data_IF_514302836978
#
_entry.id   IF_514302836978
#
_cell.length_a   1.000
_cell.length_b   1.000
_cell.length_c   1.000
_cell.angle_alpha   90.00
_cell.angle_beta   90.00
_cell.angle_gamma   90.00
#
_symmetry.space_group_name_H-M   'P 1'
#
loop_
_entity.id
_entity.type
_entity.pdbx_description
1 polymer ?
#
# COMPACT_ATOMS: atom_id res chain seq x y z
N UNK A 1 -45.63 4.65 -41.08
CA UNK A 1 -44.17 5.43 -41.32
C UNK A 1 -43.10 5.44 -40.46
N UNK A 2 -42.19 4.71 -40.78
CA UNK A 2 -41.12 4.89 -40.19
C UNK A 2 -40.18 5.61 -39.89
N UNK A 3 -39.91 6.44 -38.92
CA UNK A 3 -39.19 7.54 -38.65
C UNK A 3 -37.52 6.54 -39.10
N UNK A 4 -36.80 7.45 -40.11
CA UNK A 4 -35.22 7.15 -40.33
C UNK A 4 -34.42 7.99 -39.55
N UNK A 5 -33.05 6.88 -38.83
CA UNK A 5 -31.66 7.67 -38.55
C UNK A 5 -32.15 7.76 -37.07
N UNK A 6 -31.84 6.39 -36.27
CA UNK A 6 -31.32 6.41 -35.03
C UNK A 6 -29.74 6.25 -35.14
N UNK A 7 -29.30 6.94 -35.16
CA UNK A 7 -27.74 6.78 -35.59
C UNK A 7 -27.13 6.23 -34.19
N UNK A 8 -26.40 5.10 -34.88
CA UNK A 8 -25.90 4.29 -33.72
C UNK A 8 -24.31 4.29 -33.04
N UNK A 9 -24.43 5.16 -31.56
CA UNK A 9 -23.18 5.98 -31.21
C UNK A 9 -21.76 5.45 -31.63
N UNK A 10 -20.70 5.99 -32.03
CA UNK A 10 -19.91 5.50 -32.24
C UNK A 10 -18.88 5.51 -31.19
N UNK A 11 -18.76 4.01 -30.95
CA UNK A 11 -16.91 3.95 -30.27
C UNK A 11 -16.41 4.54 -29.20
N UNK A 12 -16.77 3.79 -28.01
CA UNK A 12 -16.25 3.79 -27.09
C UNK A 12 -14.31 3.93 -27.25
N UNK A 13 -14.31 4.63 -27.42
CA UNK A 13 -12.60 4.90 -27.66
C UNK A 13 -12.13 5.20 -26.23
N UNK A 14 -10.99 4.89 -25.79
CA UNK A 14 -10.30 5.26 -24.66
C UNK A 14 -10.13 6.54 -24.07
N UNK A 15 -10.63 7.79 -25.13
CA UNK A 15 -9.37 9.35 -25.32
C UNK A 15 -8.26 9.34 -23.81
N UNK A 16 -8.00 10.35 -24.52
CA UNK A 16 -6.88 10.38 -23.02
C UNK A 16 -7.49 11.10 -22.16
N UNK A 17 -6.97 11.13 -20.78
CA UNK A 17 -7.44 10.89 -19.44
C UNK A 17 -8.64 12.16 -19.27
N UNK A 18 -9.52 12.51 -19.45
CA UNK A 18 -10.65 13.51 -19.63
C UNK A 18 -10.04 13.81 -17.88
N UNK A 19 -9.04 14.97 -17.62
CA UNK A 19 -9.81 15.23 -16.12
C UNK A 19 -11.26 16.12 -15.86
N UNK A 20 -11.75 15.54 -14.87
CA UNK A 20 -13.12 15.33 -14.71
C UNK A 20 -13.84 16.72 -14.35
N UNK A 21 -12.99 17.86 -13.81
CA UNK A 21 -13.54 19.31 -14.15
C UNK A 21 -12.71 20.46 -14.41
N UNK A 22 -13.15 21.46 -14.68
CA UNK A 22 -12.30 22.48 -15.70
C UNK A 22 -11.01 22.99 -14.61
N UNK A 23 -11.22 22.86 -13.52
CA UNK A 23 -9.88 22.89 -12.09
C UNK A 23 -9.16 22.23 -12.22
N UNK A 24 -8.99 21.08 -12.83
CA UNK A 24 -8.27 20.02 -12.04
C UNK A 24 -7.12 19.49 -13.65
N UNK A 25 -7.25 20.10 -14.78
CA UNK A 25 -6.16 20.37 -16.03
C UNK A 25 -5.43 21.05 -15.70
N UNK A 26 -5.47 22.40 -15.06
CA UNK A 26 -4.34 23.66 -14.73
C UNK A 26 -3.67 22.76 -13.84
N UNK A 27 -4.11 22.29 -13.09
CA UNK A 27 -3.56 21.28 -11.39
C UNK A 27 -2.28 21.07 -11.95
N UNK A 28 -2.99 19.84 -12.96
CA UNK A 28 -2.84 18.65 -13.66
C UNK A 28 -0.94 18.98 -14.47
N UNK A 29 -0.94 20.32 -15.32
CA UNK A 29 -0.50 20.82 -16.18
C UNK A 29 0.72 21.21 -15.35
N UNK A 30 0.23 22.04 -14.03
CA UNK A 30 1.39 22.87 -12.97
C UNK A 30 2.02 21.75 -12.18
N UNK A 31 1.62 20.84 -12.20
CA UNK A 31 2.18 19.23 -11.17
C UNK A 31 3.34 18.79 -12.22
N UNK A 32 2.82 18.62 -13.55
CA UNK A 32 3.62 17.74 -14.64
C UNK A 32 4.95 19.20 -14.69
N UNK A 33 4.78 20.13 -15.38
CA UNK A 33 5.79 21.11 -15.52
C UNK A 33 6.97 20.97 -14.41
N UNK A 34 6.70 20.77 -12.77
CA UNK A 34 7.04 21.17 -11.44
C UNK A 34 7.94 20.12 -11.14
N UNK A 35 7.25 18.89 -11.79
CA UNK A 35 8.37 16.91 -11.62
C UNK A 35 9.33 16.86 -12.55
N UNK A 36 9.10 17.50 -13.71
CA UNK A 36 10.30 18.26 -14.75
C UNK A 36 10.93 18.89 -14.34
N UNK A 37 10.55 19.73 -13.94
CA UNK A 37 11.52 20.86 -13.35
C UNK A 37 12.94 20.45 -11.64
N UNK A 38 11.82 19.35 -11.04
CA UNK A 38 12.51 19.08 -9.99
C UNK A 38 13.28 18.00 -9.84
N UNK A 39 12.45 16.76 -10.71
CA UNK A 39 13.16 15.82 -11.25
C UNK A 39 14.15 15.32 -12.80
N UNK A 40 14.58 16.62 -13.22
CA UNK A 40 15.31 16.14 -14.58
C UNK A 40 16.57 15.83 -14.10
N UNK A 41 17.31 14.67 -14.96
CA UNK A 41 18.62 13.94 -15.05
C UNK A 41 19.05 14.80 -14.77
N UNK A 42 19.18 16.19 -15.54
CA UNK A 42 20.49 16.73 -15.11
C UNK A 42 20.62 17.60 -14.36
N UNK A 43 19.31 17.31 -13.25
CA UNK A 43 19.65 18.45 -12.05
C UNK A 43 19.29 17.42 -10.65
N UNK A 44 18.93 16.27 -10.84
CA UNK A 44 18.23 15.47 -9.38
C UNK A 44 19.10 14.23 -9.88
N UNK A 45 19.62 13.73 -8.91
CA UNK A 45 20.18 12.09 -8.80
C UNK A 45 20.08 11.53 -7.63
N UNK A 46 19.33 10.39 -8.22
CA UNK A 46 19.01 9.72 -6.95
C UNK A 46 20.31 8.66 -6.20
N UNK A 47 21.28 8.37 -6.72
CA UNK A 47 22.59 7.71 -6.23
C UNK A 47 23.23 8.57 -5.17
N UNK A 48 23.53 9.21 -5.08
CA UNK A 48 23.76 10.30 -4.34
C UNK A 48 22.87 10.94 -3.23
N UNK A 49 23.44 10.68 -1.85
CA UNK A 49 22.88 11.21 -0.63
C UNK A 49 22.75 13.38 -1.00
N UNK A 50 21.09 13.54 -0.47
CA UNK A 50 21.07 14.72 -0.27
C UNK A 50 22.43 15.54 1.19
N UNK A 51 23.03 16.14 0.72
CA UNK A 51 24.00 16.49 1.93
C UNK A 51 24.48 18.39 0.96
N UNK A 52 24.32 19.19 2.04
CA UNK A 52 24.95 20.69 1.63
C UNK A 52 26.72 20.92 1.76
N UNK A 53 26.63 19.77 2.77
CA UNK A 53 28.59 19.75 2.72
C UNK A 53 28.82 18.46 3.25
N UNK A 54 30.08 18.15 2.86
CA UNK A 54 30.40 16.67 2.89
C UNK A 54 30.09 15.57 3.80
N UNK A 55 30.44 15.94 5.26
CA UNK A 55 30.47 15.38 6.58
C UNK A 55 28.91 15.73 7.48
N UNK A 56 27.91 15.95 6.43
CA UNK A 56 26.74 16.80 7.29
C UNK A 56 25.96 15.46 7.26
N UNK A 57 25.50 15.55 8.40
CA UNK A 57 24.59 14.01 8.99
C UNK A 57 22.96 13.90 8.54
N UNK A 58 22.67 13.16 8.22
CA UNK A 58 21.23 13.54 7.56
C UNK A 58 20.50 12.47 8.53
N UNK A 59 19.79 13.34 9.37
CA UNK A 59 18.42 12.87 10.27
C UNK A 59 17.24 12.45 9.65
N UNK A 60 17.14 10.93 9.50
CA UNK A 60 16.26 10.38 9.34
C UNK A 60 14.84 9.68 10.50
N UNK A 61 13.82 10.23 10.24
CA UNK A 61 12.95 9.79 11.29
C UNK A 61 11.82 8.66 10.79
N UNK A 62 11.93 7.91 11.46
CA UNK A 62 11.02 6.36 11.11
C UNK A 62 10.44 6.26 11.90
N UNK A 63 8.44 5.88 11.80
CA UNK A 63 7.85 5.42 12.41
C UNK A 63 6.87 4.39 11.79
N UNK A 64 6.60 3.22 12.24
CA UNK A 64 6.21 1.81 11.96
C UNK A 64 4.74 1.74 12.15
N UNK A 65 3.80 1.87 11.75
CA UNK A 65 2.24 1.20 11.63
C UNK A 65 1.85 -0.25 11.32
N UNK A 66 1.53 -1.00 12.37
CA UNK A 66 1.36 -2.10 12.52
C UNK A 66 -0.48 -2.28 11.57
N UNK A 67 -0.56 -2.91 10.61
CA UNK A 67 -2.25 -2.98 9.97
C UNK A 67 -2.28 -4.18 10.40
N UNK A 68 -1.66 -5.36 10.10
CA UNK A 68 -2.31 -6.52 10.07
C UNK A 68 -1.36 -7.91 10.48
N UNK A 69 -1.27 -8.28 11.73
CA UNK A 69 -0.31 -9.78 12.02
C UNK A 69 -0.68 -10.81 11.52
N UNK A 70 -0.15 -11.29 10.10
CA UNK A 70 -0.13 -12.55 9.04
C UNK A 70 -0.50 -13.72 10.11
N UNK A 71 0.50 -13.73 10.85
CA UNK A 71 0.75 -15.46 11.44
C UNK A 71 2.04 -15.24 12.53
N UNK A 72 1.42 -15.93 13.47
CA UNK A 72 2.41 -16.05 14.62
C UNK A 72 2.76 -17.61 14.62
N UNK A 73 3.49 -18.55 14.12
CA UNK A 73 3.75 -19.78 14.70
C UNK A 73 4.58 -20.02 15.80
N UNK A 74 3.42 -20.50 16.65
CA UNK A 74 3.89 -20.37 18.17
C UNK A 74 3.74 -22.03 17.93
N UNK A 75 4.96 -22.15 18.79
CA UNK A 75 5.49 -23.89 18.90
C UNK A 75 4.25 -24.07 20.54
N UNK A 76 3.81 -24.14 20.51
CA UNK A 76 2.74 -24.84 21.83
C UNK A 76 3.73 -26.15 22.30
N UNK A 77 4.12 -25.79 23.31
CA UNK A 77 5.11 -26.66 24.31
C UNK A 77 3.96 -27.86 24.57
N UNK A 78 3.66 -29.09 24.53
CA UNK A 78 3.07 -29.89 24.88
C UNK A 78 3.35 -30.33 26.59
N UNK A 79 2.62 -29.98 27.49
CA UNK A 79 2.92 -30.21 28.85
C UNK A 79 2.05 -31.73 28.87
N UNK A 80 2.63 -32.45 28.70
CA UNK A 80 2.21 -33.95 29.07
C UNK A 80 2.19 -33.89 30.65
N UNK A 81 0.65 -34.22 31.29
CA UNK A 81 0.35 -34.56 32.60
C UNK A 81 -0.14 -35.83 32.61
N UNK A 82 0.70 -36.86 32.70
CA UNK A 82 0.33 -38.02 33.26
C UNK A 82 0.02 -37.86 34.80
N UNK A 83 -1.31 -38.03 35.13
CA UNK A 83 -1.84 -38.21 36.48
C UNK A 83 -3.04 -38.72 36.39
N UNK A 84 -3.27 -39.80 37.68
CA UNK A 84 -2.52 -40.67 38.28
C UNK A 84 -3.95 -41.84 38.59
N UNK A 85 -3.15 -42.81 39.25
CA UNK A 85 -3.19 -43.90 39.77
C UNK A 85 -4.85 -44.06 40.25
N UNK A 86 -6.22 -44.82 40.43
CA UNK A 86 -7.30 -45.63 40.64
C UNK A 86 -6.52 -46.24 42.16
N UNK A 87 -7.16 -45.78 43.69
CA UNK A 87 -7.77 -46.79 44.72
C UNK A 87 -8.47 -47.13 44.39
N UNK A 88 -9.35 -48.61 44.10
CA UNK A 88 -10.17 -49.35 44.60
C UNK A 88 -10.53 -48.97 46.30
N UNK A 89 -11.96 -48.43 46.30
CA UNK A 89 -12.02 -48.43 47.79
C UNK A 89 -13.42 -49.39 47.96
N UNK A 90 -13.38 -50.33 48.48
CA UNK A 90 -14.28 -51.26 49.26
C UNK A 90 -14.97 -50.85 50.14
N UNK A 91 -16.43 -49.97 50.47
CA UNK A 91 -16.63 -49.70 50.96
C UNK A 91 -18.36 -50.04 51.70
N UNK A 92 -18.43 -50.92 52.48
CA UNK A 92 -19.56 -51.35 52.65
C UNK A 92 -20.95 -50.65 52.67
N UNK A 93 -21.97 -51.68 52.42
CA UNK A 93 -23.55 -51.32 52.51
C UNK A 93 -24.32 -52.27 52.39
#
# INVERSE_FOLDING_TARGET
>A
MRDPDVVPGSGLQPGPAQCVSPGDCRMANAEEKLMDDLLNKTRYNNLIRPATSSSQLISIHLQLSLAQLISVVGAAGRRGGTAAAEPVGLGVG
#
